data_IF_146365874395
#
_entry.id   IF_146365874395
#
_cell.length_a   1.000
_cell.length_b   1.000
_cell.length_c   1.000
_cell.angle_alpha   90.00
_cell.angle_beta   90.00
_cell.angle_gamma   90.00
#
_symmetry.space_group_name_H-M   'P 1'
#
loop_
_entity.id
_entity.type
_entity.pdbx_description
1 polymer ?
#
# COMPACT_ATOMS: atom_id res chain seq x y z
N UNK A 1 -2.02 17.35 7.29
CA UNK A 1 -2.94 16.58 6.31
C UNK A 1 -1.79 14.59 6.07
N UNK A 2 -0.11 15.23 5.92
CA UNK A 2 0.36 14.15 5.26
C UNK A 2 0.66 13.31 7.38
N UNK A 3 0.64 13.17 7.63
CA UNK A 3 0.95 13.04 8.99
C UNK A 3 -0.33 11.57 9.41
N UNK A 4 -1.76 12.47 9.34
CA UNK A 4 -2.91 11.72 9.24
C UNK A 4 -3.12 10.63 8.62
N UNK A 5 -2.69 10.95 7.41
CA UNK A 5 -2.70 9.77 6.24
C UNK A 5 -1.96 8.48 6.41
N UNK A 6 -0.14 9.00 6.90
CA UNK A 6 0.59 8.37 7.47
C UNK A 6 0.31 7.35 9.00
N UNK A 7 -0.35 7.59 9.59
CA UNK A 7 -0.61 7.02 11.03
C UNK A 7 -2.19 6.33 10.31
N UNK A 8 -3.18 7.02 9.89
CA UNK A 8 -4.03 5.52 9.45
C UNK A 8 -3.75 4.65 8.56
N UNK A 9 -2.64 4.90 7.27
CA UNK A 9 -1.85 3.87 6.87
C UNK A 9 -1.43 2.90 7.71
N UNK A 10 -0.68 3.52 8.60
CA UNK A 10 0.05 2.70 9.77
C UNK A 10 -0.65 1.72 10.37
N UNK A 11 -1.45 2.12 10.87
CA UNK A 11 -2.53 1.35 11.82
C UNK A 11 -3.27 0.19 11.02
N UNK A 12 -3.93 0.46 10.02
CA UNK A 12 -4.52 -0.80 9.10
C UNK A 12 -3.72 -1.17 8.49
N UNK A 13 -2.33 -1.45 8.23
CA UNK A 13 -1.07 -1.82 7.84
C UNK A 13 -1.15 -2.98 9.11
N UNK A 14 -0.75 -2.73 10.22
CA UNK A 14 -0.74 -3.43 11.62
C UNK A 14 -1.58 -4.34 12.19
N UNK A 15 -2.99 -3.83 11.72
CA UNK A 15 -4.13 -4.66 12.27
C UNK A 15 -4.09 -5.62 11.08
N UNK A 16 -3.64 -5.29 9.98
CA UNK A 16 -3.51 -6.61 9.02
C UNK A 16 -3.19 -6.59 8.30
N UNK A 17 -1.39 -6.88 8.28
CA UNK A 17 -0.78 -7.29 7.62
C UNK A 17 -0.38 -7.97 6.79
N UNK A 18 -1.13 -8.96 6.48
CA UNK A 18 -1.63 -9.71 5.14
C UNK A 18 -2.48 -9.50 4.24
N UNK A 19 -3.36 -8.28 4.62
CA UNK A 19 -4.46 -7.54 4.03
C UNK A 19 -3.18 -6.17 3.10
N UNK A 20 -3.24 -5.77 4.12
CA UNK A 20 -2.66 -4.33 3.43
C UNK A 20 -1.06 -4.36 3.27
N UNK A 21 -0.23 -5.54 3.76
CA UNK A 21 1.00 -5.43 3.82
C UNK A 21 1.93 -6.24 2.71
N UNK A 22 0.42 -6.78 1.64
CA UNK A 22 0.71 -7.41 0.55
C UNK A 22 1.04 -6.85 -0.54
N UNK A 23 1.08 -7.62 -1.96
CA UNK A 23 1.47 -7.41 -2.75
C UNK A 23 0.57 -6.73 -3.42
N UNK A 24 -0.95 -7.17 -3.56
CA UNK A 24 -1.87 -6.74 -4.33
C UNK A 24 -2.91 -5.78 -2.98
N UNK A 25 -2.00 -5.52 -2.08
CA UNK A 25 -2.52 -4.16 -1.44
C UNK A 25 -2.82 -2.68 -1.58
N UNK A 26 -2.32 -1.93 -3.10
CA UNK A 26 -2.27 -1.21 -3.07
C UNK A 26 -4.10 -0.66 -3.43
N UNK A 27 -4.68 -1.29 -4.32
CA UNK A 27 -6.30 -1.46 -4.26
C UNK A 27 -7.09 -1.53 -2.99
N UNK A 28 -6.83 -2.31 -2.31
CA UNK A 28 -6.98 -2.81 -0.90
C UNK A 28 -7.63 -1.73 -0.04
N UNK A 29 -5.72 -0.98 0.02
CA UNK A 29 -6.29 0.01 1.09
C UNK A 29 -6.66 1.55 0.43
N UNK A 30 -6.57 1.41 -1.06
CA UNK A 30 -7.39 2.69 -1.71
C UNK A 30 -8.60 2.31 -1.42
N UNK A 31 -9.45 1.29 -1.23
CA UNK A 31 -10.89 0.38 -1.26
C UNK A 31 -11.20 1.11 0.16
N UNK A 32 -10.75 0.88 1.29
CA UNK A 32 -10.78 0.82 2.37
C UNK A 32 -10.96 2.40 3.19
N UNK A 33 -9.72 3.27 2.61
CA UNK A 33 -10.00 4.59 2.32
C UNK A 33 -11.65 4.97 1.98
N UNK A 34 -11.76 4.99 0.82
CA UNK A 34 -13.09 5.38 -0.08
C UNK A 34 -14.03 5.12 0.91
N UNK A 35 -14.40 3.88 1.50
CA UNK A 35 -15.68 3.29 2.59
C UNK A 35 -15.11 4.07 3.89
N UNK A 36 -14.34 4.28 4.15
CA UNK A 36 -14.51 5.39 5.48
C UNK A 36 -14.54 6.72 5.21
N UNK A 37 -14.32 7.32 4.53
CA UNK A 37 -14.24 8.92 4.78
C UNK A 37 -15.28 9.18 3.25
N UNK A 38 -15.94 8.45 2.42
CA UNK A 38 -16.59 8.60 1.28
C UNK A 38 -17.61 7.91 0.97
N UNK A 39 -17.92 7.26 2.45
CA UNK A 39 -18.87 5.76 2.42
C UNK A 39 -20.02 6.16 1.00
N UNK A 40 -20.50 7.03 1.11
CA UNK A 40 -21.63 7.45 0.30
C UNK A 40 -22.08 8.11 -1.62
N UNK A 41 -20.50 8.02 -1.32
CA UNK A 41 -19.90 8.27 -2.92
C UNK A 41 -20.12 7.39 -3.96
N UNK A 42 -20.56 7.78 -4.97
CA UNK A 42 -20.59 6.51 -5.93
C UNK A 42 -19.55 6.99 -6.82
N UNK A 43 -19.22 5.22 -7.21
CA UNK A 43 -18.03 5.29 -8.33
C UNK A 43 -18.06 6.56 -9.70
N UNK A 44 -19.07 7.02 -9.94
CA UNK A 44 -19.41 8.26 -10.81
C UNK A 44 -19.15 9.18 -10.48
N UNK A 45 -19.33 9.85 -8.80
CA UNK A 45 -19.02 11.14 -8.38
C UNK A 45 -17.12 11.10 -8.19
N UNK A 46 -16.45 10.16 -8.72
CA UNK A 46 -14.95 10.03 -7.96
C UNK A 46 -14.61 11.78 -9.01
N UNK A 47 -13.94 12.35 -8.02
CA UNK A 47 -13.61 13.74 -9.13
C UNK A 47 -11.78 12.93 -9.18
N UNK A 48 -10.56 13.82 -10.11
CA UNK A 48 -9.39 13.75 -10.28
C UNK A 48 -9.09 14.00 -8.64
N UNK A 49 -8.98 14.87 -8.05
CA UNK A 49 -8.74 15.13 -6.39
C UNK A 49 -8.96 13.85 -5.72
N UNK A 50 -9.48 13.01 -5.85
CA UNK A 50 -10.37 11.79 -4.89
C UNK A 50 -9.21 10.93 -5.59
N UNK A 51 -9.03 10.40 -7.10
CA UNK A 51 -8.14 9.76 -7.56
C UNK A 51 -5.94 10.13 -7.41
N UNK A 52 -5.84 11.46 -7.01
CA UNK A 52 -4.58 12.14 -6.62
C UNK A 52 -4.75 11.34 -4.98
N UNK A 53 -5.66 12.00 -4.44
CA UNK A 53 -5.49 11.38 -2.99
C UNK A 53 -5.31 9.64 -2.61
N UNK A 54 -5.86 9.04 -3.53
CA UNK A 54 -5.75 7.31 -3.63
C UNK A 54 -4.27 6.78 -4.21
N UNK A 55 -4.49 7.81 -4.83
CA UNK A 55 -2.28 7.44 -5.23
C UNK A 55 -1.56 7.89 -4.18
N UNK A 56 -1.64 8.84 -3.55
CA UNK A 56 -1.03 9.28 -2.55
C UNK A 56 -0.81 8.62 -1.59
N UNK A 57 -2.04 7.75 -1.19
CA UNK A 57 -2.21 6.84 0.10
C UNK A 57 -0.99 5.65 -0.77
N UNK A 58 -1.45 4.78 -1.76
CA UNK A 58 -0.43 4.02 -2.36
C UNK A 58 0.80 4.34 -2.29
N UNK A 59 1.57 5.41 -2.60
CA UNK A 59 3.13 5.91 -2.41
C UNK A 59 3.30 6.10 -0.98
N UNK A 60 2.27 6.40 -0.32
CA UNK A 60 2.61 6.44 0.93
C UNK A 60 2.82 5.19 2.00
N UNK A 61 1.55 4.58 1.55
CA UNK A 61 1.60 2.67 2.50
C UNK A 61 3.28 2.16 2.07
N UNK A 62 3.44 2.37 0.65
CA UNK A 62 4.82 1.85 0.02
C UNK A 62 6.06 2.23 0.65
N UNK A 63 6.17 3.79 0.61
CA UNK A 63 6.75 4.51 1.93
C UNK A 63 7.27 3.90 3.17
N UNK A 64 6.17 3.62 3.86
CA UNK A 64 5.87 3.14 5.46
C UNK A 64 5.90 1.37 5.54
N UNK A 65 5.99 0.81 4.62
CA UNK A 65 5.97 -0.52 4.45
C UNK A 65 8.06 -0.49 4.26
N UNK A 66 8.17 0.12 3.26
CA UNK A 66 9.72 0.32 3.19
C UNK A 66 10.45 0.36 4.63
N UNK A 67 9.68 1.56 5.57
CA UNK A 67 10.73 1.38 6.97
C UNK A 67 10.31 0.68 7.93
N UNK A 68 9.39 0.10 7.54
CA UNK A 68 8.60 -1.01 8.12
C UNK A 68 8.44 -2.69 7.95
N UNK A 69 9.81 -3.19 7.72
CA UNK A 69 9.90 -4.33 7.04
C UNK A 69 9.55 -5.88 7.73
N UNK A 70 9.24 -5.75 8.84
CA UNK A 70 8.14 -6.57 9.90
C UNK A 70 6.63 -6.32 8.84
N UNK A 71 6.06 -5.41 8.96
CA UNK A 71 4.91 -5.42 8.43
C UNK A 71 4.65 -5.75 7.03
N UNK A 72 5.64 -5.81 6.21
CA UNK A 72 6.07 -6.11 4.86
C UNK A 72 5.70 -7.04 4.07
N UNK A 73 4.89 -7.89 3.66
CA UNK A 73 4.21 -9.18 3.34
C UNK A 73 3.98 -9.35 1.85
N UNK A 74 4.72 -8.51 0.91
CA UNK A 74 5.50 -8.56 -0.51
C UNK A 74 7.11 -9.96 -0.60
N UNK A 75 6.20 -10.86 -1.03
CA UNK A 75 7.04 -12.10 -1.10
C UNK A 75 7.59 -11.76 -2.43
N UNK A 76 9.00 -11.15 -2.65
CA UNK A 76 9.97 -10.55 -3.79
C UNK A 76 9.98 -12.24 -4.37
N UNK A 77 9.70 -12.70 -5.54
CA UNK A 77 10.22 -13.78 -5.87
C UNK A 77 11.81 -13.84 -5.78
N UNK A 78 12.13 -14.60 -5.54
CA UNK A 78 13.63 -14.46 -5.16
C UNK A 78 14.46 -15.45 -6.65
N UNK A 79 13.72 -15.06 -7.69
CA UNK A 79 14.16 -15.34 -8.89
C UNK A 79 14.51 -14.27 -9.82
N UNK A 80 15.89 -14.32 -9.28
CA UNK A 80 17.03 -14.56 -10.90
C UNK A 80 18.54 -13.64 -10.62
N UNK A 81 18.36 -12.62 -10.09
CA UNK A 81 19.48 -11.79 -9.83
C UNK A 81 20.82 -12.21 -8.93
N UNK A 82 19.87 -13.23 -7.91
CA UNK A 82 21.34 -13.54 -6.95
C UNK A 82 22.09 -14.76 -7.46
N UNK A 83 20.85 -15.18 -8.29
CA UNK A 83 21.33 -16.66 -9.17
C UNK A 83 22.33 -16.62 -10.60
N UNK A 84 22.34 -15.59 -10.72
CA UNK A 84 22.94 -15.41 -11.94
C UNK A 84 24.40 -14.90 -11.64
N UNK A 85 24.44 -14.25 -10.20
CA UNK A 85 25.69 -13.80 -9.80
C UNK A 85 26.23 -14.87 -9.39
N UNK A 86 25.82 -16.04 -9.28
CA UNK A 86 26.65 -16.89 -8.16
C UNK A 86 27.17 -17.99 -9.67
N UNK A 87 26.72 -17.75 -10.30
CA UNK A 87 26.98 -18.76 -11.71
C UNK A 87 28.31 -18.15 -12.19
N UNK A 88 28.68 -16.82 -12.25
CA UNK A 88 29.99 -16.10 -12.76
C UNK A 88 31.11 -15.82 -11.40
N UNK A 89 30.90 -16.82 -10.76
CA UNK A 89 32.19 -16.81 -10.21
C UNK A 89 32.65 -18.36 -9.99
#
# INVERSE_FOLDING_TARGET
MSEFINEWILEKISKSPKKFGGFSSNPLIMLEFLKEFYPDATVAELTPQHMSKLSTISRTKNKLLKKNPNLDRRKYPQTSFQMLSNELE
#
